data_IF_793753399980
#
_entry.id   IF_793753399980
#
_cell.length_a   1.000
_cell.length_b   1.000
_cell.length_c   1.000
_cell.angle_alpha   90.00
_cell.angle_beta   90.00
_cell.angle_gamma   90.00
#
_symmetry.space_group_name_H-M   'P 1'
#
loop_
_entity.id
_entity.type
_entity.pdbx_description
1 polymer ?
#
# COMPACT_ATOMS: atom_id res chain seq x y z
N UNK A 1 -12.75 -11.61 -13.72
CA UNK A 1 -13.28 -10.41 -12.95
C UNK A 1 -12.40 -9.89 -12.21
N UNK A 2 -12.05 -9.02 -12.24
CA UNK A 2 -11.62 -8.61 -10.87
C UNK A 2 -12.18 -8.32 -9.82
N UNK A 3 -11.80 -8.96 -8.41
CA UNK A 3 -12.58 -8.55 -7.22
C UNK A 3 -12.49 -7.49 -6.94
N UNK A 4 -13.09 -6.65 -6.28
CA UNK A 4 -12.79 -5.11 -5.76
C UNK A 4 -12.97 -5.62 -4.29
N UNK A 5 -11.76 -5.30 -3.19
CA UNK A 5 -11.91 -4.99 -1.51
C UNK A 5 -12.17 -3.45 -1.68
N UNK A 6 -12.54 -3.05 -0.12
CA UNK A 6 -12.29 -2.18 0.50
C UNK A 6 -10.70 -1.98 1.71
N UNK A 7 -10.52 -0.75 1.34
CA UNK A 7 -9.19 -0.35 2.37
C UNK A 7 -9.35 1.17 3.16
N UNK A 8 -8.79 1.17 3.88
CA UNK A 8 -8.25 2.13 4.13
C UNK A 8 -6.60 2.91 4.20
N UNK A 9 -6.85 3.82 3.25
CA UNK A 9 -5.21 4.53 2.79
C UNK A 9 -5.40 5.59 3.38
N UNK A 10 -4.47 6.28 4.35
CA UNK A 10 -3.99 7.37 4.96
C UNK A 10 -5.12 7.65 6.08
N UNK A 11 -6.19 6.64 6.40
CA UNK A 11 -7.75 7.13 6.36
C UNK A 11 -9.14 7.64 5.93
N UNK A 12 -8.76 7.25 4.77
CA UNK A 12 -9.66 7.51 3.68
C UNK A 12 -9.60 5.88 3.37
N UNK A 13 -11.32 5.69 2.89
CA UNK A 13 -11.74 4.39 2.17
C UNK A 13 -11.79 5.01 0.92
N UNK A 14 -11.26 3.44 0.42
CA UNK A 14 -11.26 3.55 -1.07
C UNK A 14 -11.67 2.24 -1.41
N UNK A 15 -11.62 1.56 -2.99
CA UNK A 15 -11.68 0.21 -3.57
C UNK A 15 -9.89 0.21 -3.97
N UNK A 16 -9.62 -0.98 -3.80
CA UNK A 16 -8.41 -1.77 -4.68
C UNK A 16 -9.27 -2.73 -5.14
N UNK A 17 -7.93 -3.50 -5.78
CA UNK A 17 -7.93 -5.23 -6.49
C UNK A 17 -7.66 -6.26 -5.82
N UNK A 18 -8.74 -6.95 -5.14
CA UNK A 18 -8.40 -7.97 -4.85
C UNK A 18 -7.20 -8.82 -5.12
N UNK A 19 -6.35 -9.57 -3.83
CA UNK A 19 -5.40 -10.54 -4.39
C UNK A 19 -3.65 -9.50 -5.04
N UNK A 20 -4.26 -8.01 -4.65
CA UNK A 20 -3.09 -7.40 -5.12
C UNK A 20 -1.81 -7.21 -4.30
N UNK A 21 -0.63 -7.21 -4.55
CA UNK A 21 0.47 -7.32 -3.51
C UNK A 21 0.52 -5.37 -3.08
N UNK A 22 1.33 -5.15 -1.78
CA UNK A 22 1.96 -4.35 -1.97
C UNK A 22 2.76 -3.10 -2.76
N UNK A 23 3.72 -3.83 -3.38
CA UNK A 23 4.33 -3.62 -4.65
C UNK A 23 3.26 -3.06 -5.66
N UNK A 24 2.51 -4.02 -6.26
CA UNK A 24 1.16 -3.60 -7.06
C UNK A 24 0.54 -2.33 -6.71
N UNK A 25 0.08 -2.35 -5.77
CA UNK A 25 -0.92 -1.46 -5.28
C UNK A 25 0.33 0.00 -5.40
N UNK A 26 1.33 0.16 -4.91
CA UNK A 26 2.27 1.71 -4.89
C UNK A 26 2.49 1.54 -6.06
N UNK A 27 2.55 0.82 -7.14
CA UNK A 27 3.18 0.59 -8.79
C UNK A 27 1.78 1.74 -9.31
N UNK A 28 0.46 1.13 -8.92
CA UNK A 28 -0.76 1.50 -9.36
C UNK A 28 -0.87 2.77 -9.01
N UNK A 29 -0.94 3.55 -7.89
CA UNK A 29 -0.71 4.78 -7.50
C UNK A 29 0.06 5.80 -7.91
N UNK A 30 1.15 5.09 -9.15
CA UNK A 30 2.28 5.96 -9.63
C UNK A 30 3.49 6.30 -8.40
N UNK A 31 3.44 6.11 -7.31
CA UNK A 31 4.52 6.47 -6.07
C UNK A 31 5.87 5.93 -6.67
N UNK A 32 7.07 6.34 -6.06
CA UNK A 32 8.48 6.01 -6.74
C UNK A 32 8.42 5.01 -5.22
N UNK A 33 9.32 3.41 -5.71
CA UNK A 33 9.41 2.69 -4.27
C UNK A 33 10.37 3.41 -3.77
N UNK A 34 11.46 4.01 -4.06
CA UNK A 34 11.79 4.74 -3.52
C UNK A 34 11.69 5.92 -2.31
N UNK A 35 12.14 5.97 -1.32
CA UNK A 35 11.83 6.96 -0.79
C UNK A 35 10.14 6.93 -0.09
N UNK A 36 9.46 5.96 -0.84
CA UNK A 36 8.01 5.44 0.54
C UNK A 36 7.75 4.37 1.06
N UNK A 37 7.53 4.61 2.33
CA UNK A 37 7.62 3.21 3.21
C UNK A 37 5.69 3.19 3.53
N UNK A 38 5.41 1.82 3.52
CA UNK A 38 4.39 1.20 3.90
C UNK A 38 4.25 1.49 5.25
N UNK A 39 3.02 0.96 6.14
CA UNK A 39 2.71 0.68 7.07
C UNK A 39 1.15 -0.63 6.54
N UNK A 40 0.79 -1.62 7.10
CA UNK A 40 -0.73 -2.11 6.94
C UNK A 40 -0.61 -2.46 8.30
N UNK A 41 -2.05 -1.85 8.86
CA UNK A 41 -2.43 -2.25 10.18
C UNK A 41 -1.35 -1.96 11.36
N UNK A 42 -0.73 -0.48 11.49
CA UNK A 42 -0.14 0.16 12.33
C UNK A 42 1.16 -0.62 12.61
N UNK A 43 1.50 -1.56 11.51
CA UNK A 43 3.01 -1.92 11.26
C UNK A 43 3.96 -1.72 9.80
N UNK A 44 4.77 -1.21 9.92
CA UNK A 44 6.03 -1.17 8.95
C UNK A 44 6.31 -2.09 8.30
N UNK A 45 5.79 -1.85 6.89
CA UNK A 45 6.22 -3.43 5.90
C UNK A 45 7.53 -2.87 5.30
N UNK A 46 8.62 -4.11 5.24
CA UNK A 46 9.70 -3.53 4.39
C UNK A 46 9.91 -3.28 3.17
N UNK A 47 10.23 -2.59 2.16
CA UNK A 47 9.74 -2.70 0.36
C UNK A 47 10.41 -3.89 0.32
N UNK A 48 11.15 -4.56 0.47
CA UNK A 48 11.62 -6.45 0.10
C UNK A 48 10.26 -7.29 -0.03
N UNK A 49 9.28 -7.09 1.22
CA UNK A 49 8.58 -7.99 1.53
C UNK A 49 6.95 -7.31 0.70
N UNK A 50 7.26 -6.02 0.41
CA UNK A 50 5.66 -5.87 -0.81
C UNK A 50 5.71 -6.53 -2.17
N UNK A 51 6.35 -7.46 -2.13
CA UNK A 51 6.07 -8.42 -3.32
C UNK A 51 5.56 -9.33 -3.06
N UNK A 52 5.88 -9.64 -1.71
CA UNK A 52 5.11 -10.91 -0.66
C UNK A 52 4.11 -10.73 -0.22
N UNK A 53 3.60 -9.67 0.14
CA UNK A 53 2.36 -9.14 1.24
C UNK A 53 1.12 -8.78 0.26
N UNK A 54 0.26 -9.45 0.31
CA UNK A 54 -1.26 -9.68 -0.63
C UNK A 54 -2.34 -8.54 0.25
N UNK A 55 -2.38 -7.49 0.00
CA UNK A 55 -3.18 -6.52 0.69
C UNK A 55 -4.91 -6.86 0.61
N UNK A 56 -5.39 -7.32 1.56
CA UNK A 56 -6.92 -8.18 2.45
C UNK A 56 -8.06 -7.09 2.78
N UNK A 57 -9.09 -7.57 2.57
CA UNK A 57 -10.45 -6.63 2.67
C UNK A 57 -10.25 -5.95 4.11
N UNK A 58 -10.23 -4.62 4.54
CA UNK A 58 -10.65 -3.58 5.52
C UNK A 58 -9.05 -3.55 5.92
N UNK A 59 -8.07 -3.65 5.39
CA UNK A 59 -6.49 -3.31 5.74
C UNK A 59 -6.50 -1.68 5.67
N UNK A 60 -6.11 -1.43 7.00
CA UNK A 60 -5.22 0.00 7.11
C UNK A 60 -4.07 0.28 6.17
N UNK A 61 -4.23 0.90 5.30
CA UNK A 61 -2.80 1.24 4.96
C UNK A 61 -2.22 2.58 4.98
N UNK A 62 -0.66 2.53 5.64
CA UNK A 62 -0.10 3.94 5.83
C UNK A 62 0.93 4.22 4.47
N UNK A 63 0.73 5.15 3.96
CA UNK A 63 1.93 5.47 2.39
C UNK A 63 2.37 7.12 3.22
N UNK A 64 4.22 6.74 3.06
CA UNK A 64 4.27 8.21 3.44
C UNK A 64 5.81 8.20 2.39
N UNK A 65 5.52 9.62 1.78
CA UNK A 65 6.97 9.71 0.98
C UNK A 65 7.89 10.61 1.95
N UNK A 66 9.15 10.05 1.86
CA UNK A 66 10.27 10.53 2.81
C UNK A 66 10.34 11.84 1.58
N UNK A 67 10.26 13.31 2.92
CA UNK A 67 10.22 14.14 1.89
C UNK A 67 11.49 14.50 2.69
N UNK A 68 12.06 14.78 1.07
CA UNK A 68 13.55 15.52 1.06
C UNK A 68 13.47 16.72 1.74
N UNK A 69 14.71 15.90 3.30
CA UNK A 69 14.91 17.23 3.65
C UNK A 69 16.63 16.89 3.40
N UNK A 70 16.63 18.49 2.82
CA UNK A 70 17.89 18.94 2.74
C UNK A 70 17.63 20.55 2.19
#
# INVERSE_FOLDING_TARGET
MATMITIWLNDESMSCEAEQTVHQFVMQLDLPIQGTAVAINQRIVAASEWPTIVIADGDQIALFQAIAGG
#
